data_IF_170895077632
#
_entry.id   IF_170895077632
#
_cell.length_a   1.000
_cell.length_b   1.000
_cell.length_c   1.000
_cell.angle_alpha   90.00
_cell.angle_beta   90.00
_cell.angle_gamma   90.00
#
_symmetry.space_group_name_H-M   'P 1'
#
loop_
_entity.id
_entity.type
_entity.pdbx_description
1 polymer ?
#
# COMPACT_ATOMS: atom_id res chain seq x y z
N UNK A 1 -50.77 43.50 -24.11
CA UNK A 1 -50.27 44.58 -24.71
C UNK A 1 -49.38 45.15 -23.93
N UNK A 2 -48.33 44.54 -23.70
CA UNK A 2 -47.02 45.30 -23.29
C UNK A 2 -46.25 45.30 -24.11
N UNK A 3 -45.59 45.87 -25.05
CA UNK A 3 -44.23 46.36 -25.97
C UNK A 3 -44.20 48.02 -25.56
N UNK A 4 -43.23 48.16 -25.10
CA UNK A 4 -42.29 49.41 -25.36
C UNK A 4 -41.48 50.13 -24.65
N UNK A 5 -40.23 49.41 -24.46
CA UNK A 5 -39.40 50.70 -24.09
C UNK A 5 -38.03 50.79 -25.04
N UNK A 6 -38.64 51.37 -26.04
CA UNK A 6 -37.33 51.96 -27.33
C UNK A 6 -37.08 53.15 -26.79
N UNK A 7 -36.44 53.96 -27.01
CA UNK A 7 -35.57 54.93 -27.53
C UNK A 7 -35.91 56.10 -26.87
N UNK A 8 -35.73 56.96 -25.93
CA UNK A 8 -35.69 58.42 -26.02
C UNK A 8 -34.31 58.63 -25.20
N UNK A 9 -33.53 59.11 -25.84
CA UNK A 9 -32.15 59.78 -25.37
C UNK A 9 -32.53 61.23 -24.90
N UNK A 10 -32.25 61.56 -23.62
CA UNK A 10 -32.26 62.44 -23.20
C UNK A 10 -32.71 62.98 -21.44
N UNK A 11 -31.51 63.38 -20.56
CA UNK A 11 -31.41 63.77 -19.09
C UNK A 11 -31.58 62.60 -18.07
N UNK A 12 -30.43 62.17 -18.20
CA UNK A 12 -30.20 60.88 -16.80
C UNK A 12 -29.49 61.80 -16.21
N UNK A 13 -29.67 62.30 -14.68
CA UNK A 13 -29.22 62.19 -13.60
C UNK A 13 -28.36 61.23 -13.06
N UNK A 14 -26.51 61.20 -12.38
CA UNK A 14 -26.26 59.85 -12.36
C UNK A 14 -26.39 59.69 -11.00
N UNK A 15 -27.31 58.75 -10.51
CA UNK A 15 -27.90 57.65 -9.39
C UNK A 15 -28.17 56.63 -10.01
N UNK A 16 -29.18 56.41 -10.36
CA UNK A 16 -30.88 55.12 -10.18
C UNK A 16 -30.02 54.44 -11.05
N UNK A 17 -29.33 53.14 -10.33
CA UNK A 17 -29.37 51.73 -10.98
C UNK A 17 -30.81 51.08 -10.82
N UNK A 18 -31.12 50.53 -11.83
CA UNK A 18 -32.37 49.51 -12.33
C UNK A 18 -32.42 48.83 -11.22
N UNK A 19 -33.50 48.70 -10.36
CA UNK A 19 -33.71 47.47 -9.37
C UNK A 19 -33.61 46.07 -9.99
N UNK A 20 -33.81 45.85 -11.19
CA UNK A 20 -33.69 44.89 -11.67
C UNK A 20 -32.46 44.28 -12.07
N UNK A 21 -31.43 45.39 -12.09
CA UNK A 21 -30.05 44.49 -12.47
C UNK A 21 -29.59 43.93 -11.15
N UNK A 22 -30.12 44.58 -10.21
CA UNK A 22 -29.34 44.20 -8.56
C UNK A 22 -29.89 43.12 -8.18
N UNK A 23 -31.20 42.30 -8.45
CA UNK A 23 -32.12 40.63 -8.49
C UNK A 23 -30.88 39.76 -9.39
N UNK A 24 -30.81 40.29 -10.83
CA UNK A 24 -29.84 39.51 -11.24
C UNK A 24 -28.51 39.40 -10.73
N UNK A 25 -28.06 40.03 -9.65
CA UNK A 25 -26.60 40.05 -9.43
C UNK A 25 -26.28 39.25 -8.85
N UNK A 26 -27.43 39.65 -7.35
CA UNK A 26 -27.61 38.66 -6.33
C UNK A 26 -27.41 36.93 -6.52
N UNK A 27 -28.55 37.09 -7.56
CA UNK A 27 -28.89 35.19 -8.06
C UNK A 27 -27.41 34.56 -8.64
N UNK A 28 -26.32 35.44 -9.52
CA UNK A 28 -25.46 35.36 -9.63
C UNK A 28 -24.21 34.86 -8.71
N UNK A 29 -24.33 35.89 -7.45
CA UNK A 29 -22.96 35.67 -6.61
C UNK A 29 -24.03 34.59 -5.73
N UNK A 30 -25.20 34.07 -5.50
CA UNK A 30 -25.73 33.12 -4.66
C UNK A 30 -25.30 31.53 -5.04
N UNK A 31 -25.14 31.44 -6.55
CA UNK A 31 -25.05 30.33 -7.34
C UNK A 31 -23.62 30.16 -7.53
N UNK A 32 -22.75 31.13 -8.00
CA UNK A 32 -20.91 30.87 -7.51
C UNK A 32 -20.55 30.43 -6.07
N UNK A 33 -21.52 31.34 -5.20
CA UNK A 33 -21.14 30.75 -3.50
C UNK A 33 -21.43 29.11 -3.27
N UNK A 34 -22.56 28.28 -3.98
CA UNK A 34 -22.84 27.53 -3.49
C UNK A 34 -22.32 26.07 -4.23
N UNK A 35 -21.30 26.54 -5.65
CA UNK A 35 -20.54 25.73 -6.05
C UNK A 35 -19.22 25.82 -5.22
N UNK A 36 -18.49 26.70 -4.77
CA UNK A 36 -17.63 26.46 -4.30
C UNK A 36 -17.61 25.93 -2.71
N UNK A 37 -18.90 25.92 -2.14
CA UNK A 37 -19.08 24.87 -0.90
C UNK A 37 -19.09 23.45 -1.14
N UNK A 38 -19.15 22.86 -1.87
CA UNK A 38 -19.90 21.33 -2.06
C UNK A 38 -18.31 20.87 -2.82
N UNK A 39 -17.61 21.95 -3.21
CA UNK A 39 -16.08 21.10 -3.93
C UNK A 39 -14.90 21.21 -2.19
N UNK A 40 -15.21 21.45 -1.17
CA UNK A 40 -14.48 21.66 -0.19
C UNK A 40 -15.16 20.53 0.91
N UNK A 41 -16.03 20.10 0.42
CA UNK A 41 -16.31 18.48 1.58
C UNK A 41 -16.19 17.52 0.77
N UNK A 42 -15.62 17.45 -0.34
CA UNK A 42 -15.06 16.22 -0.92
C UNK A 42 -13.11 15.45 -0.83
N UNK A 43 -12.71 17.02 0.10
CA UNK A 43 -11.35 16.96 0.60
C UNK A 43 -11.31 16.40 2.05
N UNK A 44 -11.99 15.70 2.53
CA UNK A 44 -11.77 15.62 4.11
C UNK A 44 -12.13 14.31 4.28
N UNK A 45 -12.09 13.54 3.55
CA UNK A 45 -12.45 11.44 3.80
C UNK A 45 -11.27 11.13 3.38
N UNK A 46 -9.95 10.92 4.48
CA UNK A 46 -9.33 9.94 4.65
C UNK A 46 -7.95 10.48 5.58
N UNK A 47 -8.47 10.89 7.05
CA UNK A 47 -6.78 10.40 7.55
C UNK A 47 -7.98 9.17 8.40
N UNK A 48 -8.12 7.81 7.85
CA UNK A 48 -8.96 6.84 8.41
C UNK A 48 -7.85 6.67 9.39
N UNK A 49 -8.55 6.43 10.87
CA UNK A 49 -7.55 6.51 11.79
C UNK A 49 -6.94 4.87 11.57
N UNK A 50 -5.59 4.36 11.64
CA UNK A 50 -4.87 2.71 12.05
C UNK A 50 -4.66 2.37 12.76
N UNK A 51 -5.27 2.79 14.01
CA UNK A 51 -5.43 2.61 15.17
C UNK A 51 -6.11 0.75 15.42
N UNK A 52 -6.68 0.64 14.42
CA UNK A 52 -7.15 -0.76 14.39
C UNK A 52 -6.25 -1.74 14.12
N UNK A 53 -4.93 -0.94 13.63
CA UNK A 53 -4.00 -1.89 12.70
C UNK A 53 -2.82 -2.27 13.81
N UNK A 54 -2.63 -3.52 13.96
CA UNK A 54 -0.89 -3.84 14.53
C UNK A 54 0.45 -3.35 13.82
N UNK A 55 0.39 -1.78 13.93
CA UNK A 55 1.45 -1.40 13.08
C UNK A 55 2.92 -1.32 14.12
N UNK A 56 4.17 -0.99 13.39
CA UNK A 56 5.41 -0.90 13.54
C UNK A 56 6.12 0.05 12.67
N UNK A 57 6.26 0.97 13.45
CA UNK A 57 6.82 2.05 12.65
C UNK A 57 8.18 2.23 12.91
N UNK A 58 9.11 2.58 11.85
CA UNK A 58 10.34 2.34 11.52
C UNK A 58 10.83 3.56 10.40
N UNK A 59 11.24 4.81 11.21
CA UNK A 59 10.85 6.07 10.10
C UNK A 59 12.60 6.29 9.72
N UNK A 60 12.76 6.81 8.86
CA UNK A 60 13.72 7.22 7.76
C UNK A 60 14.18 8.70 6.95
N UNK A 61 15.20 9.47 7.71
CA UNK A 61 15.09 10.71 7.66
C UNK A 61 15.21 11.26 6.41
N UNK A 62 16.07 9.80 5.74
CA UNK A 62 15.82 10.62 3.93
C UNK A 62 15.27 9.50 3.22
N UNK A 63 15.75 9.69 1.86
CA UNK A 63 14.93 8.87 0.73
C UNK A 63 13.67 9.27 0.29
N UNK A 64 13.00 8.46 -0.78
CA UNK A 64 11.77 8.94 -1.54
C UNK A 64 10.77 7.43 -1.23
N UNK A 65 11.32 6.74 -0.86
CA UNK A 65 10.94 5.03 -0.46
C UNK A 65 10.09 4.75 0.60
N UNK A 66 8.99 4.07 0.64
CA UNK A 66 8.19 3.45 1.53
C UNK A 66 7.69 1.94 1.11
N UNK A 67 8.46 1.42 2.39
CA UNK A 67 8.30 -0.34 2.33
C UNK A 67 7.39 -0.29 3.44
N UNK A 68 6.42 -0.79 3.32
CA UNK A 68 5.28 -2.23 3.61
C UNK A 68 5.67 -3.26 3.82
N UNK A 69 5.64 -3.59 4.96
CA UNK A 69 6.63 -5.23 5.84
C UNK A 69 5.58 -6.40 6.30
N UNK A 70 4.75 -7.12 5.98
CA UNK A 70 4.01 -8.24 6.55
C UNK A 70 4.68 -8.90 6.85
N UNK A 71 5.06 -9.29 8.39
CA UNK A 71 5.51 -10.37 9.31
C UNK A 71 5.21 -11.69 8.81
N UNK A 72 5.69 -12.77 9.37
CA UNK A 72 5.28 -13.98 9.60
C UNK A 72 4.74 -14.20 10.51
N UNK A 73 4.38 -15.67 11.00
CA UNK A 73 3.74 -16.14 11.95
C UNK A 73 4.69 -15.91 13.53
N UNK A 74 5.50 -15.91 13.73
CA UNK A 74 5.99 -15.16 14.71
C UNK A 74 5.83 -13.84 15.15
N UNK A 75 4.89 -13.29 14.09
CA UNK A 75 4.66 -11.31 14.52
C UNK A 75 5.91 -11.07 14.04
N UNK A 76 5.95 -9.48 14.49
CA UNK A 76 6.93 -8.45 14.59
C UNK A 76 8.04 -8.87 15.28
N UNK A 77 8.91 -9.88 14.79
CA UNK A 77 10.27 -10.34 15.76
C UNK A 77 11.87 -9.98 15.59
N UNK A 78 12.79 -10.77 15.39
CA UNK A 78 13.85 -10.38 15.52
C UNK A 78 14.34 -10.16 13.75
N UNK A 79 13.83 -10.88 12.64
CA UNK A 79 14.41 -10.93 11.42
C UNK A 79 13.60 -9.38 10.74
N UNK A 80 12.09 -9.29 11.06
CA UNK A 80 11.75 -8.33 11.20
C UNK A 80 11.95 -6.55 11.09
N UNK A 81 12.25 -6.88 12.82
CA UNK A 81 12.62 -5.53 13.38
C UNK A 81 14.85 -5.51 12.47
N UNK A 82 14.95 -6.03 12.63
CA UNK A 82 16.55 -6.47 11.96
C UNK A 82 16.51 -5.49 10.46
N UNK A 83 15.77 -6.42 9.82
CA UNK A 83 15.94 -6.06 7.96
C UNK A 83 15.34 -4.82 8.10
N UNK A 84 14.51 -4.15 8.70
CA UNK A 84 13.70 -3.24 8.73
C UNK A 84 14.61 -1.68 9.50
N UNK A 85 15.32 -2.21 10.22
CA UNK A 85 16.00 -1.18 10.77
C UNK A 85 17.37 -0.62 9.80
N UNK A 86 17.76 -1.90 9.25
CA UNK A 86 18.90 -1.83 8.22
C UNK A 86 18.22 -1.04 6.65
N UNK A 87 17.11 -1.42 6.49
CA UNK A 87 16.65 -0.39 4.87
C UNK A 87 16.41 0.81 5.74
N UNK A 88 15.57 1.15 7.10
CA UNK A 88 15.78 2.30 7.33
C UNK A 88 16.99 3.22 7.63
N UNK A 89 18.46 2.85 7.61
CA UNK A 89 19.56 3.02 7.50
C UNK A 89 19.80 3.54 6.24
N UNK A 90 18.95 2.56 4.79
CA UNK A 90 19.61 2.74 3.58
C UNK A 90 18.69 4.09 2.89
N UNK A 91 18.14 4.49 4.02
CA UNK A 91 16.93 5.65 3.39
C UNK A 91 15.87 5.29 3.07
N UNK A 92 15.14 3.49 3.39
CA UNK A 92 14.03 3.38 3.21
C UNK A 92 12.88 3.08 4.66
N UNK A 93 12.16 4.33 4.36
CA UNK A 93 10.94 3.94 5.67
C UNK A 93 10.47 2.98 5.48
N UNK A 94 10.13 1.99 6.84
CA UNK A 94 9.53 0.66 6.75
C UNK A 94 7.61 1.24 7.77
N UNK A 95 7.04 0.97 7.47
CA UNK A 95 5.76 0.26 8.61
C UNK A 95 5.79 -0.88 7.87
N UNK A 96 5.80 -2.14 9.06
CA UNK A 96 6.03 -3.39 9.55
C UNK A 96 3.81 -3.41 10.37
N UNK A 97 3.85 -4.33 8.88
CA UNK A 97 2.37 -5.08 9.90
C UNK A 97 2.99 -6.21 10.70
N UNK A 98 2.06 -6.53 12.04
CA UNK A 98 2.39 -7.63 12.50
C UNK A 98 1.27 -8.59 12.08
N UNK A 99 1.48 -9.91 11.11
CA UNK A 99 0.52 -10.39 10.53
C UNK A 99 0.06 -11.38 11.81
N UNK A 100 0.73 -12.20 12.80
CA UNK A 100 0.07 -12.90 13.63
C UNK A 100 -1.19 -12.02 14.29
N UNK A 101 -0.79 -10.97 14.62
CA UNK A 101 -2.09 -9.86 15.12
C UNK A 101 -2.87 -9.29 14.54
N UNK A 102 -2.78 -9.34 12.96
CA UNK A 102 -3.46 -8.94 12.32
C UNK A 102 -4.66 -10.70 11.71
N UNK A 103 -4.39 -11.36 12.21
CA UNK A 103 -5.45 -12.39 11.77
C UNK A 103 -6.04 -12.86 13.00
N UNK A 104 -5.46 -12.66 14.49
CA UNK A 104 -5.66 -12.68 16.03
C UNK A 104 -7.49 -12.33 16.52
N UNK A 105 -7.80 -11.43 15.15
CA UNK A 105 -9.08 -10.78 15.48
C UNK A 105 -10.55 -11.10 14.91
N UNK A 106 -9.98 -11.89 13.68
CA UNK A 106 -11.33 -12.20 12.88
C UNK A 106 -10.99 -12.96 11.98
N UNK A 107 -11.68 -13.55 11.15
CA UNK A 107 -11.84 -14.46 9.79
C UNK A 107 -10.97 -13.53 8.29
N UNK A 108 -10.05 -13.60 7.87
CA UNK A 108 -9.39 -12.56 7.16
C UNK A 108 -9.24 -13.39 5.56
N UNK A 109 -9.18 -12.58 4.57
CA UNK A 109 -9.29 -12.69 3.72
C UNK A 109 -8.13 -11.89 2.77
N UNK A 110 -7.87 -12.18 1.42
CA UNK A 110 -7.35 -11.40 0.25
C UNK A 110 -7.65 -10.01 0.55
N UNK A 111 -8.78 -9.70 0.31
CA UNK A 111 -9.11 -8.59 -0.36
C UNK A 111 -9.22 -7.43 1.35
N UNK A 112 -9.09 -8.10 2.86
CA UNK A 112 -9.12 -7.55 3.88
C UNK A 112 -7.68 -6.98 3.79
N UNK A 113 -6.44 -7.91 3.31
CA UNK A 113 -4.83 -7.48 3.46
C UNK A 113 -4.54 -6.64 1.89
N UNK A 114 -5.49 -6.68 1.18
CA UNK A 114 -5.12 -5.60 0.04
C UNK A 114 -5.71 -4.06 0.55
N UNK A 115 -6.92 -4.34 0.88
CA UNK A 115 -7.95 -2.66 1.53
C UNK A 115 -6.87 -2.19 3.31
N UNK A 116 -6.40 -2.88 3.80
CA UNK A 116 -5.81 -2.21 5.02
C UNK A 116 -4.47 -2.19 4.01
N UNK A 117 -3.82 -2.55 3.44
CA UNK A 117 -2.23 -2.24 2.74
C UNK A 117 -2.65 -0.96 2.03
N UNK A 118 -3.50 -1.04 1.32
CA UNK A 118 -3.99 0.03 0.89
C UNK A 118 -4.23 1.46 1.50
N UNK A 119 -5.11 1.34 2.98
CA UNK A 119 -5.15 2.07 4.15
C UNK A 119 -3.44 2.95 4.38
N UNK A 120 -2.70 1.48 4.63
CA UNK A 120 -1.52 1.90 5.19
C UNK A 120 -0.54 2.91 4.42
N UNK A 121 -0.71 2.25 3.11
CA UNK A 121 -0.08 3.20 1.72
C UNK A 121 -0.06 4.39 1.86
N UNK A 122 -1.30 4.81 1.79
CA UNK A 122 -1.99 6.33 1.53
C UNK A 122 -1.59 7.35 2.53
N UNK A 123 -1.73 6.67 4.06
CA UNK A 123 -1.62 7.33 4.85
C UNK A 123 -0.09 7.78 5.34
N UNK A 124 0.66 6.77 4.61
CA UNK A 124 2.27 6.81 5.26
C UNK A 124 2.88 7.40 4.08
N UNK A 125 2.16 7.39 2.87
CA UNK A 125 2.97 7.90 1.71
C UNK A 125 2.49 9.54 2.01
N UNK A 126 1.84 9.91 2.86
CA UNK A 126 1.38 11.39 2.70
C UNK A 126 2.24 12.05 4.06
N UNK A 127 2.13 10.97 5.14
CA UNK A 127 2.96 11.30 6.47
C UNK A 127 4.64 11.47 6.30
N UNK A 128 5.16 10.77 5.98
CA UNK A 128 6.23 10.72 5.67
C UNK A 128 6.86 11.13 3.84
N UNK A 129 6.11 11.87 3.62
CA UNK A 129 6.42 12.46 2.16
C UNK A 129 6.73 11.76 0.97
N UNK A 130 6.66 10.37 0.82
CA UNK A 130 6.94 9.53 0.25
C UNK A 130 6.37 9.38 -1.23
N UNK A 131 7.27 8.87 -2.10
CA UNK A 131 6.47 9.12 -3.62
C UNK A 131 6.72 7.38 -4.31
N UNK A 132 7.53 6.27 -3.60
CA UNK A 132 7.85 5.14 -4.47
C UNK A 132 7.43 3.91 -3.19
N UNK A 133 7.03 2.52 -3.70
CA UNK A 133 6.64 1.93 -2.36
C UNK A 133 7.95 0.65 -2.82
N UNK A 134 7.94 -0.46 -1.69
CA UNK A 134 8.13 -1.67 -1.81
C UNK A 134 7.46 -2.24 -1.05
N UNK A 135 7.18 -3.33 -1.51
CA UNK A 135 5.98 -4.26 -0.57
C UNK A 135 7.11 -5.90 -0.07
N UNK A 136 7.24 -5.60 1.20
CA UNK A 136 7.76 -6.54 1.58
C UNK A 136 7.05 -8.05 2.56
N UNK A 137 7.25 -9.09 2.56
CA UNK A 137 6.69 -9.71 3.14
C UNK A 137 7.91 -11.22 3.71
N UNK A 138 7.76 -12.09 5.14
CA UNK A 138 8.23 -12.75 5.34
C UNK A 138 7.43 -13.79 5.57
N UNK A 139 7.93 -15.46 4.98
CA UNK A 139 6.80 -16.03 5.60
C UNK A 139 5.34 -16.21 5.18
N UNK A 140 4.29 -16.59 6.19
CA UNK A 140 2.88 -15.77 5.86
C UNK A 140 2.93 -14.77 5.13
N UNK A 141 3.39 -13.63 5.60
CA UNK A 141 3.57 -12.09 5.17
C UNK A 141 4.10 -12.49 3.58
N UNK A 142 5.14 -12.89 3.01
CA UNK A 142 5.45 -13.16 1.63
C UNK A 142 4.06 -14.08 0.63
N UNK A 143 3.56 -14.67 1.12
CA UNK A 143 2.53 -15.69 0.70
C UNK A 143 1.25 -14.56 0.52
N UNK A 144 1.15 -13.13 1.61
CA UNK A 144 -0.14 -12.33 1.32
C UNK A 144 0.10 -11.78 0.05
N UNK A 145 1.26 -10.63 -0.20
CA UNK A 145 1.97 -10.03 -1.13
C UNK A 145 1.49 -9.92 -2.88
N UNK A 146 1.82 -11.09 -3.43
CA UNK A 146 0.61 -11.43 -4.47
C UNK A 146 -0.46 -10.83 -4.75
N UNK A 147 -1.58 -11.37 -3.75
CA UNK A 147 -2.69 -10.97 -3.83
C UNK A 147 -3.14 -9.63 -3.54
N UNK A 148 -2.08 -9.12 -2.31
CA UNK A 148 -2.24 -7.71 -2.03
C UNK A 148 -1.81 -6.67 -3.14
N UNK A 149 -0.70 -7.15 -4.10
CA UNK A 149 -0.39 -5.84 -5.51
C UNK A 149 -1.54 -6.12 -6.27
N UNK A 150 -1.98 -7.18 -6.64
CA UNK A 150 -3.12 -7.75 -7.52
C UNK A 150 -4.58 -6.57 -6.95
N UNK A 151 -4.55 -6.45 -6.06
CA UNK A 151 -5.82 -5.84 -5.69
C UNK A 151 -5.40 -4.70 -5.38
N UNK A 152 -4.08 -3.84 -5.26
CA UNK A 152 -4.03 -2.40 -4.63
C UNK A 152 -4.78 -1.47 -6.50
N UNK A 153 -5.44 -0.37 -6.06
CA UNK A 153 -5.48 0.59 -6.97
C UNK A 153 -4.56 1.10 -8.02
N UNK A 154 -5.06 1.31 -9.47
CA UNK A 154 -3.80 1.62 -10.31
C UNK A 154 -2.67 2.67 -9.76
N UNK A 155 -3.01 3.86 -9.00
CA UNK A 155 -2.54 4.82 -8.87
C UNK A 155 -0.98 4.52 -7.61
N UNK A 156 -1.76 3.59 -6.65
CA UNK A 156 -0.35 2.76 -5.55
C UNK A 156 0.62 1.56 -6.76
N UNK A 157 -0.20 0.94 -7.25
CA UNK A 157 0.57 -0.02 -7.77
C UNK A 157 1.49 0.55 -8.90
N UNK A 158 1.13 1.44 -9.82
CA UNK A 158 2.59 1.79 -10.29
C UNK A 158 3.57 2.53 -9.47
N UNK A 159 3.70 2.49 -8.02
CA UNK A 159 4.37 3.17 -7.86
C UNK A 159 5.34 2.26 -6.60
N UNK A 160 4.76 0.82 -7.02
CA UNK A 160 5.71 -0.48 -6.55
C UNK A 160 6.69 -0.96 -7.31
N UNK A 161 7.70 -0.44 -7.04
CA UNK A 161 9.27 -0.83 -7.52
C UNK A 161 9.40 -2.46 -7.41
N UNK A 162 9.09 -3.03 -6.18
CA UNK A 162 9.70 -4.41 -5.68
C UNK A 162 8.80 -5.10 -4.92
N UNK A 163 8.31 -6.21 -5.36
CA UNK A 163 7.72 -7.04 -4.46
C UNK A 163 8.44 -8.05 -3.71
N UNK A 164 9.09 -8.19 -2.79
CA UNK A 164 10.32 -9.05 -1.98
C UNK A 164 9.39 -10.10 -1.09
N UNK A 165 9.55 -11.31 -1.52
CA UNK A 165 9.22 -12.52 -0.56
C UNK A 165 10.08 -13.42 0.04
N UNK A 166 10.16 -13.47 1.08
CA UNK A 166 11.39 -13.55 1.37
C UNK A 166 10.65 -15.52 2.30
N UNK A 167 11.09 -16.57 1.87
CA UNK A 167 10.70 -17.34 2.46
C UNK A 167 8.96 -17.89 2.35
N UNK A 168 8.63 -17.63 1.27
CA UNK A 168 7.55 -17.61 0.35
C UNK A 168 6.99 -19.27 0.19
N UNK A 169 6.17 -19.32 1.14
CA UNK A 169 5.03 -20.76 0.44
C UNK A 169 4.78 -21.17 -0.30
N UNK A 170 4.22 -22.59 -0.91
CA UNK A 170 3.53 -22.54 -2.03
C UNK A 170 2.11 -22.03 -1.77
N UNK A 171 1.25 -22.19 -1.11
CA UNK A 171 0.07 -21.53 -0.32
C UNK A 171 0.10 -19.97 0.57
N UNK A 172 -0.91 -19.22 0.73
CA UNK A 172 -1.33 -18.07 1.18
C UNK A 172 -2.53 -18.89 1.93
N UNK A 173 -2.07 -18.43 3.15
CA UNK A 173 -3.59 -19.12 4.19
C UNK A 173 -3.70 -17.55 5.37
N UNK A 174 -4.96 -16.77 5.03
CA UNK A 174 -5.83 -15.78 5.38
C UNK A 174 -6.34 -16.17 6.83
N UNK A 175 -6.16 -17.05 7.36
CA UNK A 175 -6.94 -17.81 8.71
C UNK A 175 -5.51 -18.22 9.51
N UNK A 176 -5.72 -18.14 10.90
CA UNK A 176 -4.42 -18.39 11.49
C UNK A 176 -5.38 -19.48 12.81
N UNK A 177 -4.70 -20.43 12.71
CA UNK A 177 -5.01 -21.58 13.76
C UNK A 177 -4.04 -21.94 14.20
N UNK A 178 -4.50 -21.87 15.78
CA UNK A 178 -3.06 -22.42 16.74
C UNK A 178 -2.59 -23.69 16.55
N UNK A 179 -3.26 -25.00 16.00
CA UNK A 179 -2.21 -25.86 15.42
C UNK A 179 -1.09 -25.83 14.36
N UNK A 180 -1.76 -24.67 13.46
CA UNK A 180 -0.67 -23.79 12.51
C UNK A 180 0.94 -24.26 12.77
N UNK A 181 1.05 -23.72 14.19
CA UNK A 181 2.49 -23.70 14.80
C UNK A 181 3.11 -25.03 15.18
N UNK A 182 2.46 -26.08 14.54
CA UNK A 182 2.65 -27.28 15.22
C UNK A 182 2.86 -28.15 13.92
N UNK A 183 2.08 -27.92 12.74
CA UNK A 183 1.69 -29.12 11.63
C UNK A 183 1.03 -27.62 10.44
N UNK A 184 1.94 -27.87 9.51
CA UNK A 184 1.01 -27.14 8.28
C UNK A 184 0.34 -27.93 7.36
N UNK A 185 -0.62 -28.28 7.54
CA UNK A 185 -1.77 -28.84 6.80
C UNK A 185 -2.39 -27.89 6.21
N UNK A 186 -2.38 -27.94 4.25
CA UNK A 186 -2.98 -27.70 3.43
C UNK A 186 -4.71 -27.79 3.55
N UNK A 187 -5.32 -26.50 3.51
CA UNK A 187 -6.44 -26.44 3.12
C UNK A 187 -7.54 -25.88 2.24
N UNK A 188 -8.44 -26.07 2.18
CA UNK A 188 -9.50 -26.14 0.87
C UNK A 188 -9.74 -23.96 1.12
N UNK A 189 -9.34 -23.64 1.74
CA UNK A 189 -9.34 -22.06 2.04
C UNK A 189 -7.78 -21.29 1.48
N UNK A 190 -6.84 -22.78 1.49
CA UNK A 190 -5.41 -22.16 1.11
C UNK A 190 -5.26 -21.33 -0.58
N UNK A 191 -4.50 -20.84 -0.80
CA UNK A 191 -4.71 -19.82 -2.30
C UNK A 191 -3.37 -20.22 -2.72
N UNK A 192 -3.09 -20.71 -3.89
CA UNK A 192 -1.82 -21.07 -4.57
C UNK A 192 -1.58 -19.91 -4.74
N UNK A 193 0.08 -19.48 -4.48
CA UNK A 193 1.10 -18.32 -4.63
C UNK A 193 1.38 -18.00 -5.81
N UNK A 194 2.41 -18.90 -6.53
CA UNK A 194 2.68 -18.82 -7.91
C UNK A 194 1.39 -18.39 -9.07
N UNK A 195 0.53 -18.84 -9.45
CA UNK A 195 -0.82 -18.40 -10.12
C UNK A 195 -0.86 -16.76 -9.78
N UNK A 196 -0.71 -16.30 -8.87
CA UNK A 196 -0.81 -15.32 -8.19
C UNK A 196 0.21 -14.34 -8.88
N UNK A 197 1.49 -14.94 -8.79
CA UNK A 197 2.71 -13.79 -9.09
C UNK A 197 2.64 -13.97 -10.87
N UNK A 198 2.13 -15.26 -11.51
CA UNK A 198 2.10 -15.35 -12.78
C UNK A 198 0.69 -14.20 -13.31
N UNK A 199 -0.09 -13.63 -12.37
CA UNK A 199 -1.09 -12.89 -13.18
C UNK A 199 -0.69 -11.73 -13.21
N UNK A 200 0.32 -10.89 -12.16
CA UNK A 200 0.82 -9.80 -12.05
C UNK A 200 2.43 -9.91 -12.86
N UNK A 201 2.02 -8.99 -14.63
CA UNK A 201 3.34 -9.14 -15.33
C UNK A 201 3.94 -7.45 -15.22
N UNK A 202 3.67 -7.01 -14.78
CA UNK A 202 3.84 -5.33 -14.46
C UNK A 202 4.29 -5.30 -13.39
N UNK A 203 4.86 -5.68 -12.53
CA UNK A 203 5.63 -5.49 -11.09
C UNK A 203 6.82 -6.51 -11.06
N UNK A 204 7.83 -5.35 -10.53
CA UNK A 204 9.29 -6.64 -10.38
C UNK A 204 9.09 -7.86 -9.34
N UNK A 205 9.49 -8.99 -9.18
CA UNK A 205 9.30 -9.78 -7.72
C UNK A 205 10.74 -9.89 -7.74
N UNK A 206 10.57 -10.22 -6.34
CA UNK A 206 12.45 -10.95 -5.71
C UNK A 206 12.18 -11.18 -5.08
N UNK A 207 12.70 -12.71 -4.96
CA UNK A 207 12.41 -14.31 -3.84
C UNK A 207 13.68 -14.66 -3.36
N UNK A 208 13.62 -14.48 -2.49
CA UNK A 208 15.00 -14.75 -0.98
C UNK A 208 14.49 -16.53 -0.65
N UNK A 209 15.11 -17.23 -0.47
CA UNK A 209 14.65 -18.37 0.63
C UNK A 209 16.30 -18.81 0.85
N UNK A 210 16.09 -19.73 1.74
CA UNK A 210 17.40 -20.60 2.99
C UNK A 210 17.36 -21.84 1.64
N UNK A 211 18.70 -22.17 1.26
CA UNK A 211 19.31 -23.16 0.83
C UNK A 211 18.84 -24.89 1.58
N UNK A 212 18.44 -24.78 3.04
CA UNK A 212 17.73 -25.92 3.63
C UNK A 212 16.48 -25.78 4.00
N UNK A 213 15.38 -25.03 3.17
CA UNK A 213 14.35 -24.76 3.04
C UNK A 213 13.60 -25.62 2.28
N UNK A 214 12.73 -26.80 2.56
CA UNK A 214 12.03 -27.47 1.88
C UNK A 214 10.63 -27.06 1.33
N UNK A 215 9.93 -26.05 1.65
CA UNK A 215 8.85 -25.44 1.48
C UNK A 215 8.67 -24.03 0.71
N UNK A 216 9.46 -24.08 -0.39
CA UNK A 216 9.69 -22.78 -1.01
C UNK A 216 9.43 -22.56 -2.00
N UNK A 217 8.50 -21.53 -2.49
CA UNK A 217 8.48 -21.41 -4.44
C UNK A 217 9.58 -21.04 -4.87
N UNK A 218 10.34 -20.25 -4.28
CA UNK A 218 11.18 -19.66 -5.22
C UNK A 218 12.25 -20.21 -6.21
N UNK A 219 12.63 -21.70 -5.75
CA UNK A 219 13.20 -22.41 -7.31
C UNK A 219 12.25 -22.93 -8.27
N UNK A 220 10.50 -22.69 -8.09
CA UNK A 220 9.96 -22.98 -9.19
C UNK A 220 9.38 -21.75 -9.67
N UNK A 221 10.06 -20.53 -9.74
CA UNK A 221 9.57 -19.27 -9.83
C UNK A 221 10.57 -19.28 -11.37
N UNK A 222 9.93 -18.57 -12.43
CA UNK A 222 10.94 -18.20 -13.51
C UNK A 222 12.11 -17.19 -13.51
N UNK A 223 12.76 -17.74 -13.47
CA UNK A 223 14.45 -16.95 -12.83
C UNK A 223 14.80 -15.72 -14.00
N UNK A 224 13.83 -15.93 -15.42
CA UNK A 224 14.30 -14.86 -16.58
C UNK A 224 13.70 -14.10 -16.08
N UNK A 225 12.63 -13.89 -15.08
CA UNK A 225 11.77 -12.78 -14.89
C UNK A 225 11.76 -12.15 -13.29
N UNK A 226 12.17 -13.21 -12.53
CA UNK A 226 11.99 -12.78 -11.11
C UNK A 226 13.81 -12.79 -10.49
N UNK A 227 14.40 -12.13 -9.95
CA UNK A 227 15.36 -12.25 -9.49
C UNK A 227 14.81 -13.48 -8.16
N UNK A 228 16.08 -14.48 -8.24
CA UNK A 228 15.81 -15.39 -7.06
C UNK A 228 17.42 -15.25 -6.81
N UNK A 229 17.57 -15.00 -5.13
CA UNK A 229 18.53 -15.27 -4.17
C UNK A 229 18.16 -16.31 -2.94
N UNK A 230 19.29 -17.59 -3.31
CA UNK A 230 19.68 -18.36 -2.28
C UNK A 230 20.63 -17.63 -1.05
N UNK A 231 19.89 -18.18 0.05
CA UNK A 231 20.80 -17.72 1.43
C UNK A 231 21.33 -19.00 2.15
N UNK A 232 22.34 -19.41 3.32
CA UNK A 232 22.49 -19.86 3.26
C UNK A 232 21.68 -20.29 4.78
N UNK A 233 21.24 -21.59 5.14
CA UNK A 233 20.57 -21.25 6.41
C UNK A 233 19.07 -22.10 5.68
N UNK A 234 18.18 -22.32 6.56
CA UNK A 234 16.88 -22.41 6.65
C UNK A 234 15.99 -21.34 6.54
N UNK A 235 14.92 -21.34 6.92
CA UNK A 235 13.41 -20.46 6.79
C UNK A 235 14.23 -19.14 8.09
N UNK A 236 14.98 -18.86 8.42
CA UNK A 236 15.46 -18.34 9.21
C UNK A 236 16.84 -17.29 8.66
N UNK A 237 18.00 -17.79 7.68
CA UNK A 237 19.02 -17.64 6.80
C UNK A 237 20.15 -17.50 7.83
N UNK A 238 20.70 -18.29 8.75
CA UNK A 238 21.46 -18.29 9.25
C UNK A 238 21.47 -16.85 10.63
N UNK A 239 20.25 -15.98 10.38
CA UNK A 239 19.76 -15.13 11.19
C UNK A 239 20.90 -13.66 10.52
N UNK A 240 21.59 -13.85 9.42
CA UNK A 240 22.03 -13.04 8.50
C UNK A 240 21.62 -11.61 7.77
N UNK A 241 20.88 -10.84 8.75
CA UNK A 241 19.80 -9.99 8.34
C UNK A 241 20.51 -8.92 7.94
N UNK A 242 21.07 -8.32 7.90
CA UNK A 242 21.62 -7.21 7.18
C UNK A 242 22.07 -7.82 5.45
N UNK A 243 22.56 -9.03 5.41
CA UNK A 243 22.77 -9.16 3.90
C UNK A 243 21.45 -9.44 3.41
N UNK A 244 20.48 -9.71 3.98
CA UNK A 244 18.84 -9.45 3.68
C UNK A 244 18.61 -8.53 2.95
N UNK A 245 18.78 -7.38 3.66
CA UNK A 245 18.32 -5.94 3.55
C UNK A 245 19.59 -5.59 2.47
N UNK A 246 20.64 -5.68 2.41
CA UNK A 246 21.09 -5.43 1.37
C UNK A 246 20.86 -6.29 0.11
N UNK A 247 20.33 -7.41 -0.06
CA UNK A 247 19.62 -7.77 -1.20
C UNK A 247 18.42 -7.52 -1.54
N UNK A 248 17.87 -6.81 -0.74
CA UNK A 248 16.61 -5.97 -1.19
C UNK A 248 16.98 -4.67 -1.54
N UNK A 249 18.07 -4.04 -0.80
CA UNK A 249 18.38 -3.21 -1.56
C UNK A 249 18.92 -3.00 -3.14
N UNK A 250 19.52 -4.17 -3.11
CA UNK A 250 20.71 -4.31 -4.71
C UNK A 250 19.45 -4.54 -5.65
N UNK A 251 18.17 -5.31 -5.32
CA UNK A 251 17.32 -5.78 -6.26
C UNK A 251 16.34 -4.43 -6.69
N UNK A 252 16.60 -2.88 -6.16
CA UNK A 252 15.81 -1.95 -6.64
C UNK A 252 16.43 -1.61 -7.51
N UNK A 253 15.75 -0.68 -8.73
CA UNK A 253 15.39 -0.23 -9.54
C UNK A 253 16.82 1.26 -9.54
N UNK A 254 17.40 1.18 -9.99
CA UNK A 254 18.87 2.62 -10.37
C UNK A 254 17.98 3.34 -11.19
N UNK A 255 17.95 4.47 -10.68
CA UNK A 255 17.21 6.01 -10.92
C UNK A 255 18.10 6.65 -10.94
#
# INVERSE_FOLDING_TARGET
SWNHCSDQRLFMFPGEVCVRDKIRWMHRALVLATVTLSSALAAQTSDASLGDLPLTEVPSVNGSTLALFWSGDGGWADLTRSVSKELAANGIAVVGVNSRAWLDHDTRNADDAARDSERILRAYLKRWSRSRIILIGYSRGAGFLPFVVNRLPPDLRQRVDLVALMGAEHAASFEFHLMDLVRSSSRSSDRAVIPEIQRNTGVRYFCLYGTTETDTICPALDAAKIHIVARSGDHHFDRNYPAIAHDIVKSLPTF
#
